data_IF_207043233818
#
_entry.id   IF_207043233818
#
_cell.length_a   1.000
_cell.length_b   1.000
_cell.length_c   1.000
_cell.angle_alpha   90.00
_cell.angle_beta   90.00
_cell.angle_gamma   90.00
#
_symmetry.space_group_name_H-M   'P 1'
#
loop_
_entity.id
_entity.type
_entity.pdbx_description
1 polymer ?
#
# COMPACT_ATOMS: atom_id res chain seq x y z
N UNK A 1 -2.88 -47.57 30.22
CA UNK A 1 -3.85 -48.55 29.78
C UNK A 1 -3.95 -47.78 28.01
N UNK A 2 -3.25 -48.46 26.82
CA UNK A 2 -2.96 -48.21 25.50
C UNK A 2 -4.57 -47.55 24.92
N UNK A 3 -4.94 -46.26 24.19
CA UNK A 3 -5.71 -45.71 23.64
C UNK A 3 -5.26 -45.93 22.47
N UNK A 4 -6.20 -46.71 21.39
CA UNK A 4 -6.35 -46.96 20.06
C UNK A 4 -7.02 -46.12 19.18
N UNK A 5 -6.55 -46.26 18.07
CA UNK A 5 -7.70 -45.15 16.91
C UNK A 5 -8.02 -46.34 16.11
N UNK A 6 -9.29 -46.01 15.41
CA UNK A 6 -9.35 -45.69 14.00
C UNK A 6 -10.82 -45.68 13.88
N UNK A 7 -10.96 -44.89 12.64
CA UNK A 7 -12.86 -45.00 11.94
C UNK A 7 -13.87 -43.80 12.53
N UNK A 8 -13.80 -42.87 11.97
CA UNK A 8 -14.21 -41.69 11.66
C UNK A 8 -14.35 -41.98 9.75
N UNK A 9 -15.70 -43.20 9.66
CA UNK A 9 -16.26 -42.80 8.22
C UNK A 9 -17.44 -41.98 8.49
N UNK A 10 -17.48 -41.08 7.61
CA UNK A 10 -18.22 -40.08 7.52
C UNK A 10 -19.67 -40.17 6.25
N UNK A 11 -20.56 -40.79 6.65
CA UNK A 11 -21.28 -41.72 5.69
C UNK A 11 -22.15 -40.39 4.98
N UNK A 12 -22.07 -39.31 4.31
CA UNK A 12 -23.03 -38.76 4.05
C UNK A 12 -24.29 -39.22 2.74
N UNK A 13 -25.34 -39.64 3.28
CA UNK A 13 -26.56 -39.88 2.10
C UNK A 13 -27.60 -38.89 2.90
N UNK A 14 -28.24 -38.85 1.34
CA UNK A 14 -29.33 -38.21 1.36
C UNK A 14 -29.95 -36.75 1.78
N UNK A 15 -30.44 -35.89 0.67
CA UNK A 15 -30.89 -35.09 1.16
C UNK A 15 -31.82 -35.07 -0.71
N UNK A 16 -32.83 -35.54 -0.41
CA UNK A 16 -34.07 -35.82 -1.48
C UNK A 16 -34.86 -34.82 -1.13
N UNK A 17 -35.22 -33.84 -1.28
CA UNK A 17 -36.06 -32.53 -1.30
C UNK A 17 -36.88 -32.46 -2.75
N UNK A 18 -38.18 -33.18 -2.90
CA UNK A 18 -38.60 -32.42 -4.20
C UNK A 18 -39.34 -31.03 -3.51
N UNK A 19 -38.78 -29.90 -4.75
CA UNK A 19 -39.38 -28.56 -4.66
C UNK A 19 -39.39 -28.35 -5.61
N UNK A 20 -41.02 -28.50 -6.39
CA UNK A 20 -41.00 -27.91 -7.77
C UNK A 20 -41.02 -26.33 -7.58
N UNK A 21 -39.95 -25.62 -8.03
CA UNK A 21 -40.23 -23.81 -8.94
C UNK A 21 -39.43 -23.86 -10.56
N UNK A 22 -40.55 -23.50 -11.11
CA UNK A 22 -40.34 -22.93 -12.07
C UNK A 22 -39.05 -21.72 -12.56
N UNK A 23 -37.97 -22.10 -12.89
CA UNK A 23 -36.92 -20.93 -13.14
C UNK A 23 -36.79 -20.89 -14.49
N UNK A 24 -36.68 -20.07 -15.31
CA UNK A 24 -36.85 -19.86 -16.74
C UNK A 24 -35.81 -19.68 -17.20
N UNK A 25 -35.47 -20.61 -17.89
CA UNK A 25 -33.96 -20.95 -18.71
C UNK A 25 -33.22 -19.91 -18.94
N UNK A 26 -31.77 -19.49 -17.75
CA UNK A 26 -30.89 -18.62 -18.60
C UNK A 26 -30.05 -19.79 -19.15
N UNK A 27 -29.66 -19.69 -20.59
CA UNK A 27 -28.39 -19.75 -21.34
C UNK A 27 -27.10 -19.40 -20.16
N UNK A 28 -26.81 -20.57 -19.49
CA UNK A 28 -25.09 -20.37 -18.95
C UNK A 28 -24.21 -20.33 -20.52
N UNK A 29 -24.00 -19.68 -20.90
CA UNK A 29 -22.99 -19.87 -21.77
C UNK A 29 -21.74 -20.40 -21.58
N UNK A 30 -21.70 -22.11 -21.38
CA UNK A 30 -20.55 -22.58 -20.88
C UNK A 30 -19.52 -21.93 -21.44
N UNK A 31 -18.73 -21.62 -20.99
CA UNK A 31 -17.21 -20.74 -21.55
C UNK A 31 -16.47 -22.32 -21.37
N UNK A 32 -16.00 -22.45 -22.49
CA UNK A 32 -15.21 -23.62 -22.93
C UNK A 32 -13.70 -23.46 -21.90
N UNK A 33 -13.61 -24.37 -20.42
CA UNK A 33 -12.41 -24.15 -20.08
C UNK A 33 -11.20 -24.53 -21.14
N UNK A 34 -10.88 -23.98 -21.90
CA UNK A 34 -9.53 -24.04 -22.65
C UNK A 34 -8.52 -25.09 -21.39
N UNK A 35 -8.44 -26.61 -21.38
CA UNK A 35 -7.12 -27.73 -20.95
C UNK A 35 -6.09 -27.20 -21.57
N UNK A 36 -5.51 -25.85 -20.49
CA UNK A 36 -3.89 -25.58 -21.33
C UNK A 36 -3.18 -26.64 -20.78
N UNK A 37 -2.67 -26.90 -21.97
CA UNK A 37 -1.35 -28.38 -21.68
C UNK A 37 -0.22 -28.15 -20.95
N UNK A 38 -0.18 -29.04 -20.40
CA UNK A 38 0.90 -28.87 -19.37
C UNK A 38 2.20 -28.73 -20.24
N UNK A 39 2.47 -28.89 -21.68
CA UNK A 39 3.64 -28.86 -22.21
C UNK A 39 3.57 -27.13 -22.48
N UNK A 40 2.59 -26.41 -22.66
CA UNK A 40 2.38 -24.82 -22.69
C UNK A 40 2.82 -24.39 -21.42
N UNK A 41 2.78 -24.78 -19.59
CA UNK A 41 3.19 -24.58 -18.81
C UNK A 41 4.91 -24.85 -18.61
N UNK A 42 5.32 -25.67 -18.92
CA UNK A 42 6.92 -25.96 -19.00
C UNK A 42 7.40 -25.07 -20.01
N UNK A 43 6.58 -24.59 -21.19
CA UNK A 43 7.70 -23.86 -21.64
C UNK A 43 7.59 -22.33 -20.97
N UNK A 44 6.57 -22.18 -20.73
CA UNK A 44 7.17 -20.46 -19.95
C UNK A 44 7.81 -20.40 -18.10
N UNK A 45 7.90 -22.07 -17.56
CA UNK A 45 8.56 -21.75 -16.77
C UNK A 45 10.52 -22.66 -17.53
N UNK A 46 11.03 -22.54 -18.51
CA UNK A 46 12.41 -22.36 -19.84
C UNK A 46 12.46 -21.37 -19.72
N UNK A 47 11.84 -19.97 -18.92
CA UNK A 47 12.38 -18.19 -19.72
C UNK A 47 14.03 -18.36 -18.99
N UNK A 48 14.61 -17.82 -19.64
CA UNK A 48 15.70 -17.43 -19.34
C UNK A 48 15.55 -16.29 -18.69
N UNK A 49 16.36 -16.24 -17.64
CA UNK A 49 16.49 -15.30 -16.23
C UNK A 49 16.87 -14.07 -16.51
N UNK A 50 16.23 -13.09 -17.03
CA UNK A 50 17.46 -11.62 -17.34
C UNK A 50 18.52 -11.42 -16.51
N UNK A 51 19.68 -11.37 -17.20
CA UNK A 51 20.82 -10.90 -16.03
C UNK A 51 20.84 -9.85 -15.80
N UNK A 52 20.19 -8.93 -14.42
CA UNK A 52 20.32 -8.13 -14.26
C UNK A 52 21.23 -7.24 -13.67
N UNK A 53 22.46 -7.16 -14.36
CA UNK A 53 23.64 -5.95 -14.13
C UNK A 53 22.62 -4.58 -13.76
N UNK A 54 22.80 -4.57 -12.43
CA UNK A 54 22.72 -3.27 -11.73
C UNK A 54 23.88 -2.93 -11.26
N UNK A 55 23.87 -1.77 -11.78
CA UNK A 55 25.72 -0.94 -11.30
C UNK A 55 24.81 -0.22 -9.89
N UNK A 56 24.97 -1.26 -8.59
CA UNK A 56 24.10 -0.84 -7.76
C UNK A 56 25.01 0.65 -6.74
N UNK A 57 24.71 1.77 -7.28
CA UNK A 57 24.64 3.07 -6.28
C UNK A 57 24.79 2.75 -4.57
N UNK A 58 25.93 2.71 -4.14
CA UNK A 58 25.80 2.56 -2.85
C UNK A 58 24.57 2.93 -1.65
N UNK A 59 24.21 3.82 -2.15
CA UNK A 59 22.77 4.41 -1.51
C UNK A 59 21.15 3.76 -1.84
N UNK A 60 21.48 2.52 -3.01
CA UNK A 60 19.84 1.99 -3.61
C UNK A 60 19.83 1.00 -2.80
N UNK A 61 18.96 0.26 -2.06
CA UNK A 61 18.27 -0.77 -1.73
C UNK A 61 17.03 -1.50 -2.41
N UNK A 62 17.28 -1.92 -3.26
CA UNK A 62 16.67 -3.39 -3.89
C UNK A 62 15.86 -4.52 -2.93
N UNK A 63 15.59 -4.07 -1.93
CA UNK A 63 15.11 -5.61 -0.57
C UNK A 63 13.87 -5.51 -1.00
N UNK A 64 13.24 -6.82 -1.39
CA UNK A 64 11.37 -6.55 -1.12
C UNK A 64 11.12 -7.01 0.40
N UNK A 65 10.25 -5.82 0.52
CA UNK A 65 9.46 -5.35 1.52
C UNK A 65 8.72 -6.60 2.05
N UNK A 66 9.16 -7.72 2.10
CA UNK A 66 8.23 -8.82 3.19
C UNK A 66 7.41 -7.74 3.95
N UNK A 67 6.10 -8.60 4.06
CA UNK A 67 4.47 -7.82 4.66
C UNK A 67 3.87 -6.51 4.57
N UNK A 68 3.15 -6.72 3.33
CA UNK A 68 2.29 -5.75 2.97
C UNK A 68 1.08 -5.01 3.24
N UNK A 69 0.22 -4.32 3.51
CA UNK A 69 -0.10 -3.60 2.05
C UNK A 69 0.15 -1.94 2.26
N UNK A 70 0.85 -1.10 1.07
CA UNK A 70 1.90 -2.22 0.08
C UNK A 70 1.37 -3.05 -0.96
N UNK A 71 -0.13 -3.07 -0.94
CA UNK A 71 -1.31 -3.95 -1.61
C UNK A 71 -0.74 -4.14 -3.17
N UNK A 72 -0.12 -3.18 -3.70
CA UNK A 72 0.21 -3.32 -5.17
C UNK A 72 1.54 -2.66 -5.90
N UNK A 73 2.43 -2.74 -4.89
CA UNK A 73 3.63 -2.33 -5.34
C UNK A 73 4.53 -3.25 -6.21
N UNK A 74 3.79 -3.26 -7.61
CA UNK A 74 4.57 -3.29 -8.64
C UNK A 74 5.25 -1.96 -8.75
N UNK A 75 6.44 -1.17 -8.10
CA UNK A 75 7.39 -0.08 -8.76
C UNK A 75 7.60 -0.63 -10.12
N UNK A 76 7.25 0.47 -10.58
CA UNK A 76 7.80 0.42 -12.20
C UNK A 76 9.34 0.23 -11.81
N UNK A 77 10.05 -0.13 -12.42
CA UNK A 77 11.71 0.16 -13.21
C UNK A 77 12.46 1.17 -12.56
N UNK A 78 12.63 2.16 -11.44
CA UNK A 78 12.39 3.69 -11.31
C UNK A 78 12.28 4.04 -10.12
N UNK A 79 11.48 3.22 -9.36
CA UNK A 79 11.01 3.40 -7.62
C UNK A 79 11.48 3.00 -6.70
N UNK A 80 12.48 3.37 -6.75
CA UNK A 80 13.83 3.10 -6.18
C UNK A 80 14.08 3.47 -4.52
N UNK A 81 13.55 2.89 -3.00
CA UNK A 81 13.56 3.51 -1.75
C UNK A 81 15.64 4.18 -2.11
N UNK A 82 15.89 4.96 -0.99
CA UNK A 82 16.61 5.89 -0.71
C UNK A 82 17.11 5.30 0.92
N UNK A 83 18.27 5.39 0.84
CA UNK A 83 18.66 5.02 2.25
C UNK A 83 19.43 6.55 2.58
N UNK A 84 19.14 6.93 3.66
CA UNK A 84 20.22 7.79 4.26
C UNK A 84 20.29 7.23 5.53
N UNK A 85 22.05 7.46 5.74
CA UNK A 85 22.37 7.24 7.32
C UNK A 85 21.45 6.48 8.32
N UNK A 86 21.68 5.31 7.47
CA UNK A 86 20.49 4.13 8.07
C UNK A 86 19.10 4.26 7.91
N UNK A 87 18.70 5.08 8.08
CA UNK A 87 16.95 5.48 7.42
C UNK A 87 16.54 5.20 6.02
N UNK A 88 15.40 3.99 6.11
CA UNK A 88 14.99 3.76 4.59
C UNK A 88 14.16 5.00 4.51
N UNK A 89 13.83 5.80 3.70
CA UNK A 89 12.98 6.60 2.90
C UNK A 89 12.51 5.74 1.63
N UNK A 90 10.75 5.65 1.58
CA UNK A 90 10.08 5.15 0.76
C UNK A 90 10.25 5.96 -0.86
N UNK A 91 10.29 5.58 -1.85
CA UNK A 91 9.91 6.54 -2.77
C UNK A 91 8.42 7.44 -2.74
N UNK A 92 8.95 8.31 -3.35
CA UNK A 92 7.90 9.69 -3.62
C UNK A 92 6.40 8.73 -4.08
N UNK A 93 5.04 8.59 -3.57
CA UNK A 93 4.24 8.33 -4.01
C UNK A 93 3.53 8.86 -5.36
N UNK A 94 2.91 8.86 -6.36
CA UNK A 94 2.03 9.33 -7.39
C UNK A 94 0.88 9.53 -7.19
N UNK A 95 0.64 11.09 -7.50
CA UNK A 95 -0.97 11.06 -7.50
C UNK A 95 -1.66 10.48 -8.67
N UNK A 96 -2.99 9.52 -7.58
CA UNK A 96 -3.44 8.64 -8.69
C UNK A 96 -4.65 9.45 -9.74
N UNK A 97 -4.28 8.53 -10.84
CA UNK A 97 -4.94 9.17 -11.99
C UNK A 97 -6.53 8.72 -12.32
N UNK A 98 -7.02 7.64 -11.42
CA UNK A 98 -8.60 7.33 -11.41
C UNK A 98 -9.20 7.46 -10.33
N UNK A 99 -9.75 8.59 -9.97
CA UNK A 99 -10.85 8.34 -8.51
C UNK A 99 -12.07 7.87 -9.42
N UNK A 100 -12.69 6.81 -9.05
CA UNK A 100 -13.82 6.11 -9.12
C UNK A 100 -14.95 7.03 -8.55
N UNK A 101 -15.01 7.85 -7.46
CA UNK A 101 -15.68 8.35 -6.82
C UNK A 101 -17.36 7.82 -6.29
N UNK A 102 -17.11 6.19 -6.16
CA UNK A 102 -18.12 5.15 -6.31
C UNK A 102 -18.26 4.75 -4.38
N UNK A 103 -17.34 5.43 -3.82
CA UNK A 103 -17.49 5.33 -2.47
C UNK A 103 -17.29 3.42 -1.71
N UNK A 104 -15.54 2.91 -2.44
CA UNK A 104 -15.19 1.82 -2.33
C UNK A 104 -14.92 1.96 -0.95
N UNK A 105 -14.22 0.83 -0.50
CA UNK A 105 -14.72 0.48 0.94
C UNK A 105 -13.44 1.13 1.75
N UNK A 106 -12.52 0.89 0.30
CA UNK A 106 -10.94 2.05 0.68
C UNK A 106 -10.80 2.40 -0.57
N UNK A 107 -10.36 3.58 -0.07
CA UNK A 107 -10.21 5.14 -1.18
C UNK A 107 -8.95 5.19 -1.62
N UNK A 108 -8.66 5.15 -2.79
CA UNK A 108 -7.23 5.48 -3.52
C UNK A 108 -6.51 6.55 -2.72
N UNK A 109 -7.44 7.93 -2.32
CA UNK A 109 -6.45 8.84 -1.95
C UNK A 109 -6.81 8.61 -0.14
N UNK A 110 -7.20 7.91 -0.45
CA UNK A 110 -6.79 7.51 1.70
C UNK A 110 -5.66 6.78 2.06
N UNK A 111 -5.44 6.20 1.07
CA UNK A 111 -4.49 5.01 0.40
C UNK A 111 -3.06 5.99 0.09
N UNK A 112 -2.99 6.91 -0.77
CA UNK A 112 -1.93 7.84 -1.22
C UNK A 112 -1.84 8.55 -0.31
N UNK A 113 -2.85 9.88 0.47
CA UNK A 113 -2.41 10.82 1.58
C UNK A 113 -1.30 9.51 3.08
N UNK A 114 -1.85 8.41 3.19
CA UNK A 114 -1.29 7.52 3.68
C UNK A 114 0.60 7.08 3.30
N UNK A 115 0.13 7.08 2.68
CA UNK A 115 1.43 6.72 1.65
C UNK A 115 2.30 8.02 2.04
N UNK A 116 1.65 9.07 1.25
CA UNK A 116 2.68 10.67 1.53
C UNK A 116 3.37 10.91 2.96
N UNK A 117 2.41 10.52 3.59
CA UNK A 117 2.23 10.58 5.25
C UNK A 117 3.53 10.22 5.67
N UNK A 118 3.55 8.39 5.36
CA UNK A 118 4.88 7.66 5.71
C UNK A 118 6.35 8.35 4.77
N UNK A 119 6.04 8.61 3.75
CA UNK A 119 7.07 9.47 2.97
C UNK A 119 7.59 10.57 3.60
N UNK A 120 6.89 11.64 3.75
CA UNK A 120 7.12 12.98 4.51
C UNK A 120 7.67 12.74 6.11
N UNK A 121 7.08 11.38 6.91
CA UNK A 121 7.48 11.31 8.28
C UNK A 121 9.18 10.40 8.14
N UNK A 122 9.20 9.71 6.94
CA UNK A 122 10.98 9.07 7.19
C UNK A 122 11.61 10.80 6.35
N UNK A 123 11.42 11.14 5.54
CA UNK A 123 12.48 12.35 4.81
C UNK A 123 13.06 12.86 6.60
N UNK A 124 11.65 13.56 7.26
CA UNK A 124 12.02 14.53 8.36
C UNK A 124 13.02 13.92 9.52
N UNK A 125 12.58 11.96 9.62
CA UNK A 125 13.80 11.48 10.28
C UNK A 125 15.19 11.86 9.69
N UNK A 126 15.14 11.01 8.15
CA UNK A 126 16.43 11.47 7.66
C UNK A 126 17.07 12.70 8.14
N UNK A 127 16.26 14.04 7.87
CA UNK A 127 17.07 15.34 8.34
C UNK A 127 17.23 15.26 9.66
N UNK A 128 16.55 15.04 10.69
CA UNK A 128 16.81 15.42 11.53
C UNK A 128 17.91 14.33 11.98
N UNK A 129 18.45 13.21 11.38
CA UNK A 129 19.70 12.08 11.91
C UNK A 129 20.99 12.91 11.24
N UNK A 130 20.41 13.89 9.79
CA UNK A 130 21.86 14.50 9.29
C UNK A 130 22.24 16.09 10.23
N UNK A 131 21.53 16.52 10.92
CA UNK A 131 21.33 17.90 11.77
C UNK A 131 22.24 17.46 13.12
N UNK A 132 21.53 16.29 13.35
CA UNK A 132 22.63 15.88 14.75
C UNK A 132 23.67 15.45 14.67
N UNK A 133 24.00 14.76 13.24
CA UNK A 133 24.93 14.60 13.23
C UNK A 133 26.50 15.70 12.66
N UNK A 134 25.67 16.79 12.50
CA UNK A 134 26.15 18.05 11.48
C UNK A 134 26.91 17.85 10.23
N UNK A 135 26.29 17.27 9.60
CA UNK A 135 26.77 16.18 8.29
C UNK A 135 26.05 17.12 7.15
N UNK A 136 26.57 17.71 6.23
CA UNK A 136 25.79 18.10 5.01
C UNK A 136 24.96 17.50 4.51
N UNK A 137 23.87 18.61 4.03
CA UNK A 137 22.32 17.94 3.70
C UNK A 137 22.40 17.51 2.31
N UNK A 138 22.03 16.57 2.39
CA UNK A 138 21.51 16.22 0.24
C UNK A 138 20.48 17.25 0.04
N UNK A 139 20.77 17.71 -1.27
CA UNK A 139 19.60 18.65 -1.67
C UNK A 139 17.69 17.97 -1.51
N UNK A 140 18.07 17.24 -1.58
CA UNK A 140 16.70 16.38 -1.51
C UNK A 140 16.20 16.70 0.13
N UNK A 141 16.83 16.70 0.76
CA UNK A 141 16.45 16.85 2.36
C UNK A 141 16.06 18.28 2.30
N UNK A 142 16.71 19.34 2.09
CA UNK A 142 17.24 20.67 2.27
C UNK A 142 15.27 21.09 2.07
N UNK A 143 14.28 20.69 1.24
CA UNK A 143 13.32 20.98 0.80
C UNK A 143 12.03 20.78 2.23
N UNK A 144 12.38 19.92 2.93
CA UNK A 144 12.13 19.48 3.69
C UNK A 144 11.86 20.52 5.14
N UNK A 145 10.92 21.29 5.56
CA UNK A 145 10.55 21.33 7.29
C UNK A 145 10.21 20.48 7.87
N UNK A 146 11.18 20.74 9.21
CA UNK A 146 10.87 19.80 10.12
C UNK A 146 10.16 19.90 11.02
N UNK A 147 9.52 20.89 11.31
CA UNK A 147 8.16 20.95 11.74
C UNK A 147 7.20 20.90 10.89
N UNK A 148 5.85 20.38 11.66
CA UNK A 148 4.93 20.17 10.83
C UNK A 148 4.22 21.53 10.99
N UNK A 149 4.12 22.32 9.75
CA UNK A 149 4.17 23.91 10.19
C UNK A 149 2.83 24.03 10.73
N UNK A 150 2.80 24.03 11.91
CA UNK A 150 1.92 24.74 12.49
C UNK A 150 0.49 24.99 11.58
N UNK A 151 -0.67 24.73 11.39
CA UNK A 151 -1.33 24.76 10.59
C UNK A 151 -2.37 26.98 10.32
N UNK A 152 -1.39 27.42 11.16
CA UNK A 152 -2.27 28.98 10.67
C UNK A 152 -1.39 29.46 9.57
N UNK A 153 0.14 29.26 9.64
CA UNK A 153 1.21 30.39 8.57
C UNK A 153 0.92 30.00 7.13
N UNK A 154 0.11 28.93 6.66
CA UNK A 154 -0.02 28.37 5.45
C UNK A 154 -1.29 28.46 5.14
N UNK A 155 -1.97 28.47 5.87
CA UNK A 155 -3.49 29.08 5.52
C UNK A 155 -3.74 30.28 4.34
N UNK A 156 -4.89 30.47 3.94
CA UNK A 156 -4.73 32.03 3.63
C UNK A 156 -5.25 33.03 4.16
N UNK A 157 -5.19 34.24 4.57
CA UNK A 157 -5.51 35.22 5.43
C UNK A 157 -7.33 35.13 5.84
N UNK A 158 -7.91 34.51 4.77
CA UNK A 158 -9.31 34.48 4.98
C UNK A 158 -9.66 33.32 6.56
N UNK A 159 -8.79 31.88 6.23
CA UNK A 159 -9.13 31.06 7.05
C UNK A 159 -8.44 31.21 8.03
N UNK A 160 -7.18 32.00 8.09
CA UNK A 160 -6.32 32.01 9.54
C UNK A 160 -7.40 32.86 10.27
N UNK A 161 -8.36 33.34 10.43
CA UNK A 161 -8.90 34.67 10.81
C UNK A 161 -10.13 34.09 11.31
N UNK A 162 -10.27 33.02 10.92
CA UNK A 162 -11.81 32.05 11.11
C UNK A 162 -11.15 30.90 12.28
N UNK A 163 -9.79 30.46 11.84
CA UNK A 163 -9.28 29.30 13.19
C UNK A 163 -8.58 30.18 14.47
N UNK A 164 -8.30 31.26 14.27
CA UNK A 164 -8.37 32.10 15.41
C UNK A 164 -9.76 32.11 16.14
N UNK A 165 -10.58 32.85 15.34
CA UNK A 165 -12.03 33.07 16.43
C UNK A 165 -12.15 32.05 16.92
N UNK A 166 -12.38 30.50 16.70
CA UNK A 166 -12.63 29.26 17.19
C UNK A 166 -11.44 29.45 18.36
N UNK A 167 -10.66 29.58 18.49
CA UNK A 167 -9.62 28.74 19.56
C UNK A 167 -9.80 29.70 20.31
N UNK A 168 -10.29 31.50 20.10
CA UNK A 168 -10.80 32.16 20.84
C UNK A 168 -12.02 31.48 22.22
N UNK A 169 -12.75 31.28 21.04
CA UNK A 169 -14.63 30.93 21.73
C UNK A 169 -13.72 29.56 22.35
N UNK A 170 -12.75 28.31 22.31
CA UNK A 170 -12.72 27.40 22.83
C UNK A 170 -11.78 27.34 24.09
N UNK A 171 -10.96 28.39 24.19
CA UNK A 171 -10.66 29.23 25.19
C UNK A 171 -11.70 29.73 26.95
N UNK A 172 -12.98 30.71 26.07
CA UNK A 172 -14.03 31.01 26.73
C UNK A 172 -14.86 30.13 27.39
N UNK A 173 -14.84 28.61 26.30
CA UNK A 173 -15.78 27.46 26.85
C UNK A 173 -15.18 26.67 28.00
N UNK A 174 -13.96 26.96 28.54
CA UNK A 174 -13.42 25.93 29.55
C UNK A 174 -13.00 27.14 30.93
N UNK A 175 -13.46 27.55 31.07
CA UNK A 175 -13.33 28.68 32.36
C UNK A 175 -14.96 29.05 32.72
#
# INVERSE_FOLDING_TARGET
MKVNAHNLLFNSSKWIGKGTLNCSSRHIHEVPLIKPSLKFYKQLLKQPQPSLNVDTDANVSFLPAEEGPASLRTYSIGNVSHVYNGIRVPPKPEEPLNCCQSGCSICVWDVFADDLEEYNQARRKAKRSFLEKHLTLPKELESVSLEEKSSLQELPPQLQAFVLLEKRLQQQGNN
#
